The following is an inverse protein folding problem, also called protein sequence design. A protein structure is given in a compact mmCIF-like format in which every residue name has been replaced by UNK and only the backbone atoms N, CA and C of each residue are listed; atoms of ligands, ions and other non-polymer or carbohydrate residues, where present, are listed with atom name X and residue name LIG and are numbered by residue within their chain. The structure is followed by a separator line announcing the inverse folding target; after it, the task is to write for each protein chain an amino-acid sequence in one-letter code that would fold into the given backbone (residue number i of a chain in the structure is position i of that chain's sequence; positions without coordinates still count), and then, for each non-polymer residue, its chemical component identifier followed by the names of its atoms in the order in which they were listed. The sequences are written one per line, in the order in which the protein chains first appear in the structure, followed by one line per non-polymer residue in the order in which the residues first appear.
data_IF_576958795413
#
_entry.id   IF_576958795413
#
_cell.length_a   1.000
_cell.length_b   1.000
_cell.length_c   1.000
_cell.angle_alpha   90.00
_cell.angle_beta   90.00
_cell.angle_gamma   90.00
#
_symmetry.space_group_name_H-M   'P 1'
#
loop_
_entity.id
_entity.type
_entity.pdbx_description
1 polymer ?
#
# COMPACT_ATOMS: atom_id res chain seq x y z
N UNK A 1 -32.99 1.04 -6.07
CA UNK A 1 -33.11 0.90 -4.56
C UNK A 1 -31.47 1.05 -4.17
N UNK A 2 -31.13 2.14 -3.57
CA UNK A 2 -29.31 2.27 -3.18
C UNK A 2 -28.78 0.42 -2.76
N UNK A 3 -27.75 0.46 -3.63
CA UNK A 3 -26.80 -0.75 -2.98
C UNK A 3 -25.96 -0.30 -2.16
N UNK A 4 -26.68 -1.24 -0.71
CA UNK A 4 -25.97 -1.56 0.69
C UNK A 4 -25.22 -2.29 -0.01
N UNK A 5 -23.40 -2.45 -0.11
CA UNK A 5 -22.58 -3.13 -0.10
C UNK A 5 -21.87 -3.17 1.78
N UNK A 6 -21.66 -4.81 1.13
CA UNK A 6 -21.53 -5.07 2.59
C UNK A 6 -20.23 -4.27 3.45
N UNK A 7 -20.10 -3.82 4.35
CA UNK A 7 -18.99 -3.11 5.30
C UNK A 7 -18.61 -3.77 6.73
N UNK A 8 -17.24 -4.85 6.83
CA UNK A 8 -17.48 -5.54 8.05
C UNK A 8 -17.21 -4.21 9.28
N UNK A 9 -16.55 -2.90 9.09
CA UNK A 9 -16.38 -2.33 9.94
C UNK A 9 -17.33 -1.11 10.56
N UNK A 10 -18.52 -1.51 10.42
CA UNK A 10 -19.56 -0.96 11.08
C UNK A 10 -20.06 -2.02 11.99
N UNK A 11 -19.96 -3.01 12.07
CA UNK A 11 -20.04 -4.07 13.30
C UNK A 11 -18.68 -4.76 13.72
N UNK A 12 -17.67 -4.22 13.23
CA UNK A 12 -16.42 -5.03 13.39
C UNK A 12 -16.48 -6.49 13.33
N UNK A 13 -17.18 -7.09 12.20
CA UNK A 13 -17.01 -8.13 11.54
C UNK A 13 -16.10 -8.79 11.68
N UNK A 14 -15.02 -9.42 11.80
CA UNK A 14 -13.98 -10.40 11.45
C UNK A 14 -14.23 -11.80 11.87
N UNK A 15 -14.96 -12.50 11.27
CA UNK A 15 -15.12 -13.59 11.38
C UNK A 15 -14.94 -14.93 10.65
N UNK A 16 -14.53 -15.71 10.76
CA UNK A 16 -14.01 -17.04 9.73
C UNK A 16 -15.17 -17.41 8.82
N UNK A 17 -16.37 -17.47 9.09
CA UNK A 17 -17.65 -17.86 8.78
C UNK A 17 -18.07 -16.67 7.80
N UNK A 18 -17.76 -15.65 7.78
CA UNK A 18 -18.24 -15.09 6.89
C UNK A 18 -17.57 -14.03 5.50
N UNK A 19 -17.52 -14.00 4.68
CA UNK A 19 -16.80 -13.84 3.36
C UNK A 19 -16.15 -12.02 3.78
N UNK A 20 -14.78 -11.98 3.95
CA UNK A 20 -14.25 -10.98 3.92
C UNK A 20 -14.92 -9.64 2.73
N UNK A 21 -14.78 -10.17 2.02
CA UNK A 21 -15.31 -8.60 0.74
C UNK A 21 -16.85 -8.44 0.74
N UNK A 22 -17.64 -10.04 0.82
CA UNK A 22 -19.15 -9.60 0.35
C UNK A 22 -20.43 -10.36 1.57
N UNK A 23 -19.52 -10.29 2.69
CA UNK A 23 -20.15 -10.46 3.78
C UNK A 23 -21.46 -11.86 3.68
N UNK A 24 -21.36 -12.48 2.81
CA UNK A 24 -21.94 -14.24 2.54
C UNK A 24 -21.33 -15.13 3.16
N UNK A 25 -22.06 -15.58 3.92
CA UNK A 25 -21.50 -16.82 4.88
C UNK A 25 -20.50 -18.16 3.78
N UNK A 26 -19.62 -18.56 4.32
CA UNK A 26 -18.29 -19.50 3.54
C UNK A 26 -17.83 -20.46 4.83
N UNK A 27 -17.45 -21.54 3.84
CA UNK A 27 -16.13 -22.26 4.52
C UNK A 27 -14.99 -22.02 4.15
N UNK A 28 -14.76 -21.62 2.64
CA UNK A 28 -13.87 -21.38 2.06
C UNK A 28 -13.06 -20.29 2.15
N UNK A 29 -11.69 -20.33 1.68
CA UNK A 29 -10.50 -19.67 2.35
C UNK A 29 -9.37 -19.27 0.68
N UNK A 30 -9.35 -18.39 0.53
CA UNK A 30 -8.02 -17.77 0.02
C UNK A 30 -6.80 -17.27 0.58
N UNK A 31 -5.36 -17.05 0.18
CA UNK A 31 -4.58 -16.75 0.96
C UNK A 31 -4.70 -15.22 0.90
N UNK A 32 -3.70 -14.97 1.69
CA UNK A 32 -4.14 -13.17 1.26
C UNK A 32 -2.57 -12.77 1.02
N UNK A 33 -1.52 -13.63 0.55
CA UNK A 33 -0.27 -13.65 -0.29
C UNK A 33 -0.58 -14.34 -1.59
N UNK A 34 -0.82 -13.84 -3.11
CA UNK A 34 -1.11 -14.79 -4.13
C UNK A 34 0.09 -16.33 -3.77
N UNK A 35 -0.27 -17.39 -4.22
CA UNK A 35 0.49 -18.44 -4.15
C UNK A 35 1.92 -18.53 -5.12
N UNK A 36 1.62 -17.68 -6.17
CA UNK A 36 2.49 -18.11 -7.16
C UNK A 36 3.51 -17.43 -6.76
N UNK A 37 3.20 -16.57 -5.72
CA UNK A 37 4.42 -15.08 -5.88
C UNK A 37 4.95 -16.00 -4.20
N UNK A 38 4.46 -16.35 -3.93
CA UNK A 38 4.80 -17.09 -2.67
C UNK A 38 6.31 -18.55 -3.13
N UNK A 39 5.74 -19.33 -4.14
CA UNK A 39 6.29 -20.31 -4.63
C UNK A 39 7.19 -20.13 -5.77
N UNK A 40 7.31 -18.83 -6.27
CA UNK A 40 8.42 -17.72 -7.05
C UNK A 40 9.67 -17.52 -6.12
N UNK A 41 9.27 -17.17 -5.07
CA UNK A 41 10.53 -16.06 -4.05
C UNK A 41 10.26 -17.34 -2.80
N UNK A 42 9.91 -18.26 -2.33
CA UNK A 42 9.89 -19.32 -1.51
C UNK A 42 9.77 -18.66 -0.08
N UNK A 43 8.95 -17.82 0.04
CA UNK A 43 8.89 -16.85 1.14
C UNK A 43 7.58 -17.67 1.87
N UNK A 44 6.44 -18.49 1.50
CA UNK A 44 5.32 -18.76 2.29
C UNK A 44 5.74 -19.35 3.20
N UNK A 45 6.90 -20.20 3.60
CA UNK A 45 6.80 -20.42 5.30
C UNK A 45 7.85 -19.57 6.24
N UNK A 46 8.61 -18.27 5.29
CA UNK A 46 8.84 -17.43 5.94
C UNK A 46 7.97 -16.51 6.94
N UNK A 47 8.43 -15.55 8.23
CA UNK A 47 7.69 -15.13 9.06
C UNK A 47 7.63 -13.73 8.80
N UNK A 48 5.92 -13.76 9.24
CA UNK A 48 5.74 -11.67 9.17
C UNK A 48 5.53 -11.53 10.62
N UNK A 49 5.94 -10.35 11.09
CA UNK A 49 5.54 -9.85 12.38
C UNK A 49 4.99 -8.89 12.43
N UNK A 50 3.49 -8.68 13.01
CA UNK A 50 2.79 -7.89 13.63
C UNK A 50 3.04 -6.45 13.52
N UNK A 51 2.41 -5.49 13.74
CA UNK A 51 2.41 -4.35 13.97
C UNK A 51 3.44 -3.83 15.34
N UNK A 52 2.68 -4.52 16.76
CA UNK A 52 2.92 -4.47 17.82
C UNK A 52 4.57 -5.34 18.17
N UNK A 53 4.75 -6.30 17.22
CA UNK A 53 6.01 -7.39 17.24
C UNK A 53 5.50 -8.03 18.08
N UNK A 54 4.42 -8.49 18.80
CA UNK A 54 4.50 -9.71 19.94
C UNK A 54 3.89 -10.60 19.16
N UNK A 55 3.05 -10.51 18.10
CA UNK A 55 2.71 -11.79 17.15
C UNK A 55 3.14 -12.09 16.11
N UNK A 56 3.54 -13.11 15.74
CA UNK A 56 4.25 -13.33 13.98
C UNK A 56 2.95 -14.53 13.34
N UNK A 57 3.32 -14.46 12.07
CA UNK A 57 2.46 -15.41 11.59
C UNK A 57 3.45 -16.17 10.18
N UNK A 58 3.33 -17.31 9.86
CA UNK A 58 3.94 -17.75 8.68
C UNK A 58 2.89 -17.07 7.75
N UNK A 59 4.16 -17.11 6.61
CA UNK A 59 2.95 -15.92 4.87
C UNK A 59 2.19 -16.82 4.99
N UNK A 60 1.96 -18.50 4.45
CA UNK A 60 0.93 -19.35 4.37
C UNK A 60 -0.01 -19.31 5.43
N UNK A 61 0.05 -19.31 6.37
CA UNK A 61 -1.14 -19.62 7.41
C UNK A 61 -1.92 -18.13 6.91
N UNK A 62 -1.82 -17.02 6.59
CA UNK A 62 -2.66 -15.72 6.35
C UNK A 62 -4.06 -16.03 4.99
N UNK A 63 -4.56 -15.80 5.64
CA UNK A 63 -5.87 -16.87 4.48
C UNK A 63 -7.23 -15.93 5.08
N UNK A 64 -7.93 -15.52 4.20
CA UNK A 64 -9.10 -14.86 4.16
C UNK A 64 -10.67 -15.69 3.83
N UNK A 65 -11.17 -15.64 4.77
CA UNK A 65 -12.70 -16.22 4.77
C UNK A 65 -13.22 -15.38 3.25
N UNK A 66 -13.08 -16.35 2.19
CA UNK A 66 -13.79 -15.85 1.10
C UNK A 66 -15.10 -16.70 0.37
N UNK A 67 -16.01 -16.43 0.11
CA UNK A 67 -16.90 -16.83 -0.75
C UNK A 67 -16.77 -17.30 -2.22
N UNK A 68 -17.46 -18.08 -2.88
CA UNK A 68 -17.08 -18.81 -4.38
C UNK A 68 -16.61 -17.50 -5.16
N UNK A 69 -17.58 -16.66 -5.68
CA UNK A 69 -17.25 -15.81 -6.16
C UNK A 69 -16.27 -14.71 -6.10
N UNK A 70 -16.15 -14.36 -5.01
CA UNK A 70 -14.81 -13.68 -4.48
C UNK A 70 -13.35 -14.37 -4.90
N UNK A 71 -13.46 -15.50 -4.41
CA UNK A 71 -12.20 -16.42 -4.95
C UNK A 71 -11.94 -16.53 -6.29
N UNK A 72 -13.00 -16.93 -7.16
CA UNK A 72 -12.84 -16.83 -8.66
C UNK A 72 -12.16 -15.22 -9.27
N UNK A 73 -13.22 -14.19 -8.83
CA UNK A 73 -12.75 -13.20 -8.94
C UNK A 73 -11.14 -12.58 -8.51
N UNK A 74 -10.49 -13.23 -7.56
CA UNK A 74 -9.12 -12.66 -7.45
C UNK A 74 -8.09 -13.69 -7.81
N UNK A 75 -8.72 -15.24 -8.45
CA UNK A 75 -7.93 -16.05 -8.83
C UNK A 75 -7.57 -15.49 -10.41
N UNK A 76 -8.49 -14.97 -10.90
CA UNK A 76 -8.56 -14.52 -12.56
C UNK A 76 -7.87 -13.07 -12.52
N UNK A 77 -7.57 -12.13 -11.26
CA UNK A 77 -7.10 -11.09 -11.22
C UNK A 77 -5.32 -11.66 -10.76
N UNK A 78 -5.41 -12.64 -10.23
CA UNK A 78 -3.99 -13.47 -9.81
C UNK A 78 -3.61 -13.57 -11.43
N UNK A 79 -3.92 -14.47 -12.02
CA UNK A 79 -3.56 -14.92 -13.50
C UNK A 79 -3.24 -13.66 -14.53
N UNK A 80 -3.71 -12.35 -14.34
CA UNK A 80 -3.95 -11.22 -15.00
C UNK A 80 -2.44 -10.51 -14.89
N UNK A 81 -2.24 -10.67 -13.21
CA UNK A 81 -1.27 -9.58 -12.85
C UNK A 81 0.07 -11.35 -12.96
N UNK A 82 0.02 -12.30 -13.27
CA UNK A 82 0.99 -13.10 -13.10
C UNK A 82 1.71 -12.52 -14.80
N UNK A 83 0.61 -12.87 -15.95
CA UNK A 83 0.63 -12.54 -17.05
C UNK A 83 1.58 -11.51 -17.53
N UNK A 84 1.28 -10.16 -16.60
CA UNK A 84 1.75 -9.00 -16.68
C UNK A 84 3.44 -9.00 -16.19
N UNK A 85 3.34 -9.43 -14.98
CA UNK A 85 4.47 -9.75 -14.22
C UNK A 85 5.58 -10.43 -14.85
N UNK A 86 5.39 -11.55 -15.81
CA UNK A 86 6.37 -12.26 -16.46
C UNK A 86 6.54 -10.80 -17.79
N UNK A 87 5.80 -10.16 -17.88
CA UNK A 87 6.44 -9.37 -19.75
C UNK A 87 7.34 -8.30 -18.67
N UNK A 88 8.08 -8.14 -17.20
CA UNK A 88 8.77 -7.06 -16.63
C UNK A 88 8.10 -5.81 -16.14
N UNK A 89 8.74 -4.92 -16.38
CA UNK A 89 8.45 -3.64 -16.11
C UNK A 89 7.01 -2.94 -16.69
N UNK A 90 7.66 -3.07 -18.31
CA UNK A 90 6.39 -3.19 -19.56
C UNK A 90 4.93 -3.71 -18.99
N UNK A 91 5.06 -4.57 -18.72
CA UNK A 91 3.46 -5.28 -18.40
C UNK A 91 2.88 -4.65 -17.63
N UNK A 92 3.73 -4.63 -16.33
CA UNK A 92 2.89 -3.92 -14.99
C UNK A 92 3.11 -2.61 -15.23
N UNK A 93 3.56 -1.52 -16.24
CA UNK A 93 3.31 -0.36 -16.50
C UNK A 93 2.05 -0.27 -17.29
N UNK A 94 2.01 -1.03 -18.18
CA UNK A 94 0.52 -1.43 -18.99
C UNK A 94 -0.95 -1.64 -18.07
N UNK A 95 -0.53 -2.37 -17.25
CA UNK A 95 -1.72 -2.34 -16.16
C UNK A 95 -2.73 -1.02 -15.72
N UNK A 96 -4.02 -1.78 -15.90
CA UNK A 96 -5.08 -0.31 -15.49
C UNK A 96 -4.40 -0.60 -13.40
N UNK A 97 -4.66 1.06 -13.10
CA UNK A 97 -4.06 0.98 -11.52
C UNK A 97 -5.15 0.54 -11.00
N UNK A 98 -6.32 0.40 -11.86
CA UNK A 98 -7.43 -0.29 -10.46
C UNK A 98 -7.33 -1.86 -10.23
N UNK A 99 -6.55 -2.70 -11.15
CA UNK A 99 -6.28 -4.17 -11.36
C UNK A 99 -5.01 -4.15 -10.27
N UNK A 100 -4.03 -3.24 -9.95
CA UNK A 100 -2.90 -2.94 -9.38
C UNK A 100 -3.90 -2.50 -7.95
N UNK A 101 -4.45 -1.68 -7.65
CA UNK A 101 -5.23 -1.50 -6.35
C UNK A 101 -6.05 -2.76 -6.02
N UNK A 102 -6.74 -3.54 -6.24
CA UNK A 102 -7.41 -4.57 -6.04
C UNK A 102 -6.48 -5.90 -5.71
N UNK A 103 -5.47 -6.12 -6.14
CA UNK A 103 -4.63 -7.24 -6.25
C UNK A 103 -3.63 -6.50 -4.82
N UNK A 104 -2.82 -5.26 -4.55
CA UNK A 104 -2.42 -5.05 -3.21
C UNK A 104 -3.64 -4.36 -2.26
N UNK A 105 -4.98 -4.45 -2.56
CA UNK A 105 -6.01 -4.03 -1.75
C UNK A 105 -5.71 -5.65 -1.16
N UNK A 106 -5.83 -7.07 -1.59
CA UNK A 106 -5.91 -8.63 -1.00
C UNK A 106 -5.00 -8.09 0.14
N UNK A 107 -3.82 -7.52 -0.41
CA UNK A 107 -2.77 -8.22 0.69
C UNK A 107 -2.90 -7.09 1.65
N UNK A 108 -2.96 -5.90 1.97
CA UNK A 108 -2.90 -4.85 2.65
C UNK A 108 -4.44 -5.30 3.69
N UNK A 109 -5.57 -5.63 2.93
CA UNK A 109 -6.77 -5.92 3.96
C UNK A 109 -6.08 -6.89 4.57
N UNK A 110 -5.26 -8.08 4.37
CA UNK A 110 -5.31 -9.67 4.24
C UNK A 110 -4.56 -9.31 5.98
N UNK A 111 -3.47 -8.29 6.01
CA UNK A 111 -2.40 -7.91 7.34
C UNK A 111 -3.58 -7.26 7.98
N UNK A 112 -4.51 -6.29 7.53
CA UNK A 112 -5.06 -5.56 8.27
C UNK A 112 -6.34 -6.24 9.07
N UNK A 113 -6.69 -7.47 8.60
CA UNK A 113 -7.81 -8.49 9.30
C UNK A 113 -7.21 -9.42 10.34
N UNK A 114 -5.55 -9.42 10.17
CA UNK A 114 -5.40 -10.26 11.03
C UNK A 114 -4.57 -9.53 11.87
N UNK A 115 -4.74 -8.17 12.00
CA UNK A 115 -4.24 -6.84 12.84
C UNK A 115 -5.62 -6.85 14.11
N UNK A 116 -6.34 -7.14 13.08
CA UNK A 116 -7.77 -6.50 14.05
C UNK A 116 -8.62 -8.07 14.60
N UNK A 117 -8.38 -9.15 13.99
CA UNK A 117 -8.50 -10.01 14.66
C UNK A 117 -7.49 -10.67 16.09
N UNK A 118 -6.05 -10.26 15.87
CA UNK A 118 -4.88 -10.37 17.42
C UNK A 118 -5.67 -9.44 18.41
N UNK A 119 -6.17 -7.94 17.88
CA UNK A 119 -6.60 -7.31 19.02
C UNK A 119 -7.49 -7.16 19.54
N UNK A 120 -8.31 -7.54 18.69
CA UNK A 120 -10.15 -8.18 19.30
C UNK A 120 -9.54 -8.92 20.46
N UNK A 121 -8.63 -9.94 19.63
CA UNK A 121 -8.67 -11.37 20.84
C UNK A 121 -7.30 -11.27 22.49
N UNK A 122 -7.15 -10.18 21.73
CA UNK A 122 -5.99 -9.59 23.00
C UNK A 122 -6.68 -8.83 24.17
N UNK A 123 -7.75 -8.18 23.22
CA UNK A 123 -8.89 -7.15 24.42
C UNK A 123 -9.60 -7.96 25.23
N UNK A 124 -9.90 -8.99 24.72
CA UNK A 124 -10.93 -10.13 25.05
C UNK A 124 -10.53 -11.09 25.96
N UNK A 125 -9.09 -11.05 25.95
CA UNK A 125 -8.57 -12.24 27.05
C UNK A 125 -8.28 -11.03 28.12
N UNK A 126 -8.60 -9.84 28.15
CA UNK A 126 -8.43 -8.78 29.07
C UNK A 126 -9.89 -7.96 29.90
N UNK A 127 -11.01 -8.51 29.19
CA UNK A 127 -12.00 -8.06 29.25
C UNK A 127 -12.75 -7.07 29.33
N UNK A 128 -12.15 -6.26 28.06
CA UNK A 128 -12.29 -5.35 27.21
C UNK A 128 -13.00 -5.02 25.89
N UNK A 129 -13.49 -4.41 25.55
CA UNK A 129 -14.19 -4.67 24.04
C UNK A 129 -13.13 -3.97 22.95
N UNK A 130 -13.31 -4.67 21.94
CA UNK A 130 -12.45 -4.25 20.70
C UNK A 130 -13.27 -3.02 19.95
N UNK A 131 -12.93 -1.80 19.60
CA UNK A 131 -13.10 -0.71 19.39
C UNK A 131 -12.27 -0.41 18.20
N UNK A 132 -12.65 0.53 17.44
CA UNK A 132 -12.00 1.46 16.22
C UNK A 132 -12.56 2.77 16.81
N UNK A 133 -11.45 3.80 16.35
CA UNK A 133 -12.18 5.07 16.25
C UNK A 133 -12.50 5.24 14.98
N UNK A 134 -13.79 6.41 15.42
CA UNK A 134 -14.30 6.49 14.17
C UNK A 134 -13.85 6.75 12.84
N UNK A 135 -12.86 7.76 12.70
CA UNK A 135 -11.66 7.67 11.70
C UNK A 135 -11.22 6.59 10.67
N UNK A 136 -11.13 5.66 11.67
CA UNK A 136 -10.20 4.71 11.24
C UNK A 136 -11.32 3.71 10.81
N UNK A 137 -12.62 3.57 11.65
CA UNK A 137 -14.43 2.27 10.76
C UNK A 137 -14.04 3.73 9.40
N UNK A 138 -13.85 4.74 8.81
CA UNK A 138 -14.51 5.73 7.96
C UNK A 138 -13.50 5.12 6.78
N UNK A 139 -12.16 5.29 7.43
CA UNK A 139 -10.92 5.12 6.52
C UNK A 139 -11.02 3.49 5.67
N UNK A 140 -11.20 2.37 6.88
CA UNK A 140 -11.02 1.40 6.40
C UNK A 140 -12.24 0.89 5.71
N UNK A 141 -13.50 1.53 6.12
CA UNK A 141 -15.14 1.34 5.50
C UNK A 141 -15.13 1.70 3.94
N UNK A 142 -14.06 2.97 3.58
CA UNK A 142 -14.24 3.49 2.52
C UNK A 142 -13.17 2.50 1.60
N UNK A 143 -11.91 2.34 1.90
CA UNK A 143 -11.14 1.07 1.73
C UNK A 143 -11.78 0.00 0.99
N UNK A 144 -12.29 -0.67 2.17
CA UNK A 144 -12.71 -1.96 1.59
C UNK A 144 -14.14 -2.09 0.44
N UNK A 145 -15.08 -0.57 0.68
CA UNK A 145 -15.86 -0.13 -0.41
C UNK A 145 -15.32 -0.02 -1.78
N UNK A 146 -14.36 0.71 -1.78
CA UNK A 146 -13.52 0.24 -3.06
C UNK A 146 -12.68 -0.92 -3.37
N UNK A 147 -12.65 -1.79 -2.67
CA UNK A 147 -11.87 -3.10 -3.09
C UNK A 147 -12.64 -3.87 -3.59
N UNK A 148 -14.55 -3.61 -3.17
CA UNK A 148 -15.70 -4.62 -3.63
C UNK A 148 -15.42 -4.34 -4.89
N UNK A 149 -15.14 -3.39 -5.84
CA UNK A 149 -15.17 -3.04 -7.14
C UNK A 149 -14.40 -4.12 -8.23
N UNK A 150 -13.98 -5.20 -7.48
CA UNK A 150 -13.76 -6.68 -8.17
C UNK A 150 -14.99 -7.48 -8.10
N UNK A 151 -15.59 -7.50 -7.72
CA UNK A 151 -17.04 -8.37 -7.84
C UNK A 151 -18.22 -7.42 -7.78
N UNK A 152 -18.15 -6.36 -7.56
CA UNK A 152 -19.50 -5.42 -7.59
C UNK A 152 -19.41 -4.24 -8.67
N UNK A 153 -20.29 -3.51 -9.45
CA UNK A 153 -20.38 -2.44 -10.08
C UNK A 153 -19.66 -1.19 -9.68
N UNK A 154 -18.98 -1.00 -9.30
CA UNK A 154 -18.13 0.24 -8.69
C UNK A 154 -17.11 0.63 -9.51
N UNK A 155 -17.55 1.89 -10.30
CA UNK A 155 -16.62 2.91 -10.76
C UNK A 155 -16.14 3.99 -10.41
N UNK A 156 -14.98 4.10 -10.67
CA UNK A 156 -13.91 5.51 -10.02
C UNK A 156 -13.92 6.68 -11.55
N UNK A 157 -14.55 8.26 -10.42
CA UNK A 157 -14.79 9.18 -11.78
C UNK A 157 -13.92 10.33 -11.64
N UNK A 158 -13.39 10.96 -12.49
CA UNK A 158 -12.32 11.79 -12.32
C UNK A 158 -10.93 11.52 -11.95
N UNK A 159 -10.53 11.93 -10.44
CA UNK A 159 -9.22 11.99 -9.82
C UNK A 159 -9.34 10.51 -9.43
N UNK A 160 -8.13 9.48 -9.35
CA UNK A 160 -8.21 8.29 -8.66
C UNK A 160 -8.10 8.52 -7.25
N UNK A 161 -8.96 7.30 -6.28
CA UNK A 161 -8.84 7.60 -4.78
C UNK A 161 -7.43 7.13 -4.50
N UNK A 162 -6.70 6.94 -5.08
CA UNK A 162 -5.03 6.28 -4.45
C UNK A 162 -3.58 6.70 -6.14
N UNK A 163 -2.67 7.06 -5.13
CA UNK A 163 -1.13 6.80 -6.13
C UNK A 163 -0.77 5.44 -6.49
N UNK A 164 -0.33 5.02 -7.26
CA UNK A 164 -0.03 4.64 -8.18
C UNK A 164 1.20 4.36 -8.78
N UNK A 165 2.64 3.75 -8.37
CA UNK A 165 3.49 4.27 -9.51
C UNK A 165 4.38 3.51 -9.22
N UNK A 166 4.21 3.04 -10.89
CA UNK A 166 5.56 2.03 -11.52
C UNK A 166 6.43 2.04 -12.17
N UNK A 167 7.85 1.45 -11.31
CA UNK A 167 9.48 1.67 -11.94
C UNK A 167 9.90 0.60 -12.35
N UNK A 168 10.72 1.04 -13.51
CA UNK A 168 11.73 -0.13 -13.82
C UNK A 168 12.93 0.12 -12.82
N UNK A 169 13.16 -1.15 -12.20
CA UNK A 169 14.40 -1.60 -10.70
C UNK A 169 15.13 -2.40 -11.29
N UNK A 170 16.24 -2.63 -10.40
CA UNK A 170 17.35 -3.89 -10.94
C UNK A 170 17.80 -4.18 -9.44
N UNK A 171 17.48 -5.31 -9.44
CA UNK A 171 18.03 -5.80 -7.88
C UNK A 171 19.76 -6.70 -8.94
N UNK A 172 20.38 -6.83 -8.02
CA UNK A 172 21.12 -8.26 -8.09
C UNK A 172 21.17 -9.91 -8.23
N UNK A 173 20.00 -10.00 -7.24
CA UNK A 173 19.11 -11.02 -6.62
C UNK A 173 17.61 -11.01 -7.04
N UNK A 174 17.45 -12.43 -7.42
CA UNK A 174 15.67 -12.59 -7.09
C UNK A 174 15.00 -12.41 -6.00
N UNK A 175 15.10 -11.10 -5.37
CA UNK A 175 14.62 -11.52 -4.29
C UNK A 175 13.18 -10.37 -4.26
N UNK A 176 12.39 -10.47 -3.14
CA UNK A 176 11.31 -10.03 -2.51
C UNK A 176 11.79 -8.73 -2.19
N UNK A 177 11.22 -7.52 -2.31
CA UNK A 177 11.34 -6.82 -1.54
C UNK A 177 9.85 -5.97 -1.45
N UNK A 178 9.60 -6.21 0.04
CA UNK A 178 8.18 -6.01 0.65
C UNK A 178 8.24 -4.70 1.63
N UNK A 179 7.19 -4.14 1.72
CA UNK A 179 6.78 -3.15 3.22
C UNK A 179 5.38 -2.82 2.69
N UNK A 180 4.57 -2.65 3.87
CA UNK A 180 3.58 -2.37 4.27
C UNK A 180 3.26 -1.32 5.23
N UNK A 181 2.31 -0.54 5.56
CA UNK A 181 1.66 -0.07 6.38
C UNK A 181 0.20 -0.29 6.14
N UNK A 182 -0.10 -1.23 7.20
CA UNK A 182 -2.04 -1.94 6.57
C UNK A 182 -2.57 -0.60 7.57
N UNK A 183 -2.53 0.31 8.26
CA UNK A 183 -3.19 1.28 8.83
C UNK A 183 -3.76 2.38 7.70
N UNK A 184 -2.08 3.03 7.56
CA UNK A 184 -2.03 3.86 6.35
C UNK A 184 -2.76 3.88 5.18
N UNK A 185 -2.45 2.17 4.86
CA UNK A 185 -2.57 1.90 3.29
C UNK A 185 -2.10 2.29 2.29
N UNK A 186 -0.65 2.09 2.80
CA UNK A 186 0.51 2.08 1.94
C UNK A 186 1.53 0.90 1.54
N UNK A 187 1.69 0.50 0.18
CA UNK A 187 2.30 -0.57 0.11
C UNK A 187 3.61 -0.11 -1.21
N UNK A 188 4.41 -0.91 -1.07
CA UNK A 188 5.76 -1.16 -1.65
C UNK A 188 5.99 -2.36 -1.95
N UNK A 189 6.28 -2.55 -3.10
CA UNK A 189 6.69 -4.26 -4.20
C UNK A 189 7.90 -4.03 -4.87
N UNK A 190 8.92 -4.46 -4.86
CA UNK A 190 10.05 -4.36 -5.58
C UNK A 190 10.54 -5.80 -5.55
N UNK A 191 10.99 -6.08 -7.29
CA UNK A 191 11.46 -7.32 -7.36
C UNK A 191 12.69 -6.82 -8.69
N UNK A 192 14.22 -7.92 -9.11
CA UNK A 192 14.62 -7.60 -10.05
C UNK A 192 13.45 -7.42 -11.54
N UNK A 193 13.71 -6.20 -12.00
CA UNK A 193 12.93 -5.51 -13.18
C UNK A 193 12.15 -4.34 -13.16
N UNK A 194 11.17 -4.54 -12.15
CA UNK A 194 10.06 -3.80 -11.30
C UNK A 194 10.00 -3.31 -10.52
N UNK A 195 9.54 -2.00 -9.77
CA UNK A 195 8.84 -2.11 -8.63
C UNK A 195 7.85 -1.14 -8.75
N UNK A 196 7.07 -1.03 -7.64
CA UNK A 196 5.74 -0.09 -7.63
C UNK A 196 5.82 0.15 -6.26
N UNK A 197 5.24 1.32 -5.93
CA UNK A 197 4.37 2.03 -4.85
C UNK A 197 3.50 2.13 -5.11
N UNK A 198 2.31 2.15 -3.77
CA UNK A 198 0.88 2.05 -4.20
C UNK A 198 0.53 2.65 -2.53
N UNK A 199 -0.40 4.00 -2.32
CA UNK A 199 -0.98 4.79 -1.90
C UNK A 199 -2.55 4.40 -1.97
N UNK A 200 -3.25 3.47 -1.09
CA UNK A 200 -4.51 3.13 -1.53
C UNK A 200 -5.62 3.94 -1.46
N UNK A 201 -5.38 4.77 -0.86
CA UNK A 201 -6.47 6.15 -0.49
C UNK A 201 -6.19 7.82 -0.27
N UNK A 202 -5.59 8.36 -1.09
CA UNK A 202 -4.52 9.64 -0.69
C UNK A 202 -5.85 10.29 -2.05
N UNK A 203 -6.54 10.03 -2.67
CA UNK A 203 -6.85 10.51 -3.50
C UNK A 203 -5.92 11.00 -4.61
N UNK A 204 -4.77 10.57 -4.66
CA UNK A 204 -3.77 10.95 -5.56
C UNK A 204 -2.88 11.67 -5.31
N UNK A 205 -3.63 12.71 -4.10
CA UNK A 205 -2.31 14.11 -3.58
C UNK A 205 -1.03 13.64 -3.45
N UNK A 206 -0.54 12.72 -3.04
CA UNK A 206 0.79 12.03 -2.66
C UNK A 206 1.36 11.90 -4.04
N UNK A 207 1.12 11.59 -4.87
CA UNK A 207 2.01 11.18 -6.48
C UNK A 207 1.82 12.92 -7.32
N UNK A 208 0.56 13.46 -6.56
CA UNK A 208 1.01 15.17 -7.33
C UNK A 208 2.18 15.57 -6.72
N UNK A 209 1.87 15.39 -5.16
CA UNK A 209 3.32 16.05 -4.23
C UNK A 209 4.69 15.49 -4.86
N UNK A 210 4.53 14.39 -5.25
CA UNK A 210 5.89 13.89 -5.97
C UNK A 210 6.12 13.94 -7.20
N UNK A 211 5.20 14.81 -8.08
CA UNK A 211 5.61 15.00 -9.50
C UNK A 211 6.78 14.95 -10.10
N UNK A 212 7.42 16.66 -9.31
CA UNK A 212 8.55 16.76 -10.15
C UNK A 212 9.53 15.51 -9.71
N UNK A 213 9.60 15.34 -9.09
CA UNK A 213 10.99 14.02 -8.25
C UNK A 213 10.12 12.72 -9.47
N UNK A 214 9.08 12.32 -9.66
CA UNK A 214 9.05 11.33 -10.39
C UNK A 214 9.04 11.35 -11.81
N UNK A 215 8.89 12.77 -12.46
CA UNK A 215 9.08 13.18 -13.80
C UNK A 215 10.95 13.32 -14.00
N UNK A 216 11.45 13.72 -13.09
CA UNK A 216 12.98 13.56 -13.61
C UNK A 216 13.91 12.11 -13.14
N UNK A 217 13.09 11.06 -12.62
CA UNK A 217 13.13 9.55 -12.14
C UNK A 217 13.09 8.51 -13.42
N UNK A 218 11.92 9.50 -14.25
CA UNK A 218 11.01 8.82 -15.78
C UNK A 218 12.12 8.67 -16.57
N UNK A 219 12.16 7.13 -17.03
CA UNK A 219 13.15 6.47 -17.93
C UNK A 219 14.37 5.97 -17.75
N UNK A 220 15.06 5.84 -16.27
CA UNK A 220 15.87 5.52 -15.35
C UNK A 220 15.26 4.14 -15.19
N UNK A 221 16.14 3.16 -14.28
CA UNK A 221 16.32 1.75 -13.99
C UNK A 221 17.08 2.09 -12.73
N UNK A 222 16.27 2.08 -11.61
CA UNK A 222 16.23 2.73 -10.33
C UNK A 222 17.44 1.66 -9.44
N UNK A 223 18.22 2.50 -8.91
CA UNK A 223 18.85 1.62 -8.05
C UNK A 223 18.10 0.93 -6.72
N UNK A 224 18.11 -0.12 -6.06
CA UNK A 224 16.93 -0.41 -4.96
C UNK A 224 17.08 1.14 -3.69
N UNK A 225 18.38 1.21 -3.59
CA UNK A 225 18.46 2.37 -2.20
C UNK A 225 17.24 3.64 -2.87
N UNK A 226 17.91 3.88 -3.93
CA UNK A 226 16.69 5.36 -4.43
C UNK A 226 15.02 4.90 -4.68
N UNK A 227 14.95 3.96 -4.36
CA UNK A 227 13.56 3.01 -4.46
C UNK A 227 12.96 3.08 -3.11
N UNK A 228 13.55 2.85 -2.29
CA UNK A 228 13.29 2.56 -0.84
C UNK A 228 13.51 4.31 -0.34
N UNK A 229 14.20 5.13 -0.85
CA UNK A 229 14.22 6.69 -0.49
C UNK A 229 12.45 6.86 -1.33
N UNK A 230 12.39 6.93 -2.39
CA UNK A 230 11.35 7.57 -2.80
C UNK A 230 10.57 6.74 -2.13
N UNK A 231 10.01 5.61 -1.94
CA UNK A 231 9.22 5.26 -0.79
C UNK A 231 9.24 5.89 0.97
N UNK A 232 10.02 6.17 1.41
CA UNK A 232 10.14 7.00 2.08
C UNK A 232 9.56 8.06 1.93
N UNK A 233 9.74 8.62 1.21
CA UNK A 233 9.14 9.87 0.62
C UNK A 233 7.55 9.55 0.34
N UNK A 234 7.62 9.28 -0.47
CA UNK A 234 5.46 8.83 0.03
C UNK A 234 5.17 8.36 1.22
N UNK A 235 5.68 7.88 1.91
CA UNK A 235 5.25 7.33 3.47
C UNK A 235 5.25 8.95 4.30
N UNK A 236 6.01 9.07 4.37
CA UNK A 236 6.46 10.89 5.31
C UNK A 236 5.34 11.52 4.24
N UNK A 237 5.50 12.03 3.42
CA UNK A 237 4.31 12.73 2.85
C UNK A 237 2.77 12.19 3.32
N UNK A 238 2.56 11.13 3.36
CA UNK A 238 1.85 10.60 3.72
C UNK A 238 1.08 10.95 5.44
N UNK A 239 2.26 10.89 6.34
CA UNK A 239 2.33 10.87 7.76
C UNK A 239 2.28 12.56 7.73
N UNK A 240 2.59 13.46 7.06
CA UNK A 240 2.50 15.23 7.66
C UNK A 240 0.95 15.29 6.38
N UNK A 241 0.54 14.46 5.74
CA UNK A 241 -0.95 14.87 4.86
C UNK A 241 -1.92 15.39 6.09
N UNK A 242 -2.62 16.93 6.09
CA UNK A 242 -3.28 17.23 7.15
C UNK A 242 -4.74 17.13 6.98
N UNK A 243 -5.00 16.65 5.52
CA UNK A 243 -6.74 16.90 5.37
C UNK A 243 -6.60 15.67 4.64
N UNK A 244 -8.14 14.98 5.40
CA UNK A 244 -8.51 13.41 5.08
C UNK A 244 -8.83 13.51 3.12
N UNK A 245 -8.67 12.38 3.05
CA UNK A 245 -9.68 11.69 1.52
C UNK A 245 -10.93 12.15 1.95
N UNK A 246 -11.79 12.80 1.09
CA UNK A 246 -13.24 13.08 0.71
C UNK A 246 -13.65 12.74 -0.20
N UNK A 247 -14.83 11.68 -0.43
CA UNK A 247 -15.53 11.19 -1.92
C UNK A 247 -16.97 11.68 -2.15
N UNK A 248 -17.62 11.45 -2.90
CA UNK A 248 -18.91 11.87 -3.28
C UNK A 248 -18.69 10.52 -3.91
N UNK A 249 -19.55 9.72 -3.36
CA UNK A 249 -20.45 8.34 -3.12
C UNK A 249 -22.09 8.82 -3.71
N UNK A 250 -21.86 7.82 -4.54
CA UNK A 250 -23.43 7.71 -5.98
C UNK A 250 -23.98 6.59 -6.14
N UNK A 251 -25.11 5.99 -5.77
CA UNK A 251 -25.66 5.03 -5.89
C UNK A 251 -27.11 5.08 -6.61
N UNK A 252 -27.21 3.91 -7.77
CA UNK A 252 -28.12 3.94 -8.56
C UNK A 252 -28.13 2.59 -8.79
N UNK A 253 -28.91 2.17 -9.97
CA UNK A 253 -29.59 1.17 -10.30
C UNK A 253 -28.52 0.67 -11.44
N UNK A 254 -27.08 1.04 -11.58
CA UNK A 254 -26.34 0.51 -12.21
C UNK A 254 -25.00 0.49 -11.60
N UNK A 255 -25.07 0.78 -10.34
CA UNK A 255 -23.92 0.18 -9.23
C UNK A 255 -23.76 1.25 -8.47
N UNK A 256 -22.46 1.65 -8.02
CA UNK A 256 -21.85 2.89 -7.29
C UNK A 256 -20.73 3.31 -8.18
N UNK A 257 -21.06 4.86 -7.92
CA UNK A 257 -19.82 5.42 -8.56
C UNK A 257 -19.20 6.43 -7.71
N UNK A 258 -17.78 6.44 -7.21
CA UNK A 258 -16.79 7.10 -6.35
C UNK A 258 -16.44 8.25 -7.30
N UNK A 259 -15.92 9.64 -6.82
CA UNK A 259 -15.52 10.47 -7.46
C UNK A 259 -14.75 11.39 -6.04
N UNK A 260 -13.53 11.14 -6.31
CA UNK A 260 -12.14 11.72 -5.24
C UNK A 260 -12.48 13.27 -4.87
N UNK A 261 -12.80 13.84 -4.35
CA UNK A 261 -12.89 15.13 -3.78
C UNK A 261 -11.96 15.54 -3.49
N UNK A 262 -11.02 16.82 -4.52
CA UNK A 262 -10.02 16.83 -4.81
C UNK A 262 -9.51 17.70 -3.24
N UNK A 263 -8.10 17.50 -2.66
CA UNK A 263 -7.65 18.13 -1.28
C UNK A 263 -7.31 19.12 -1.85
N UNK A 264 -7.72 20.82 -1.62
CA UNK A 264 -7.63 21.95 -1.46
C UNK A 264 -7.35 22.36 -0.28
N UNK A 265 -6.47 23.31 -0.24
CA UNK A 265 -6.05 24.09 1.33
C UNK A 265 -6.95 25.18 1.48
N UNK A 266 -8.01 24.57 2.67
CA UNK A 266 -9.10 25.25 3.75
C UNK A 266 -8.73 26.56 4.56
N UNK A 267 -8.68 27.95 4.16
CA UNK A 267 -8.12 29.01 5.11
C UNK A 267 -6.88 28.76 5.01
N UNK A 268 -5.80 28.76 6.34
CA UNK A 268 -4.75 29.09 6.57
C UNK A 268 -3.74 27.68 6.91
N UNK A 269 -4.51 26.56 6.54
CA UNK A 269 -3.92 24.80 7.19
C UNK A 269 -3.43 24.68 5.72
N UNK A 270 -1.90 24.20 6.07
CA UNK A 270 -0.84 23.64 4.45
C UNK A 270 -2.06 22.21 3.85
N UNK A 271 -1.84 22.14 2.91
CA UNK A 271 -2.30 20.45 2.55
C UNK A 271 -1.12 19.25 3.18
N UNK A 272 0.50 19.79 3.29
CA UNK A 272 0.76 19.15 4.29
C UNK A 272 1.85 19.68 5.58
N UNK A 273 1.92 19.25 6.59
CA UNK A 273 2.43 19.94 7.48
C UNK A 273 4.15 20.06 6.84
N UNK A 274 4.90 20.76 7.71
CA UNK A 274 6.20 20.95 7.39
C UNK A 274 7.12 19.83 7.72
N UNK A 275 8.21 19.82 6.70
CA UNK A 275 8.89 18.72 6.51
C UNK A 275 9.88 18.86 7.95
N UNK A 276 9.82 17.49 8.45
CA UNK A 276 10.85 17.80 9.44
C UNK A 276 11.78 16.28 9.44
N UNK A 277 13.13 17.16 8.58
CA UNK A 277 14.18 16.20 8.53
C UNK A 277 14.36 15.14 9.72
N UNK A 278 14.41 15.48 10.81
CA UNK A 278 14.87 14.46 11.79
C UNK A 278 13.84 13.27 11.60
N UNK A 279 12.79 13.27 11.79
CA UNK A 279 11.61 12.38 11.48
C UNK A 279 11.99 12.06 10.32
N UNK A 280 12.31 12.46 8.96
CA UNK A 280 12.18 11.32 7.97
C UNK A 280 13.28 11.30 8.13
N UNK A 281 14.91 11.30 8.34
CA UNK A 281 15.83 10.41 8.35
C UNK A 281 15.71 9.21 9.14
N UNK A 282 14.89 9.25 10.51
CA UNK A 282 14.75 8.39 11.25
C UNK A 282 13.96 7.40 10.37
N UNK A 283 13.04 7.81 9.94
CA UNK A 283 12.46 7.19 8.59
C UNK A 283 13.27 6.27 7.70
N UNK A 284 13.94 6.92 7.10
CA UNK A 284 14.45 6.60 5.66
C UNK A 284 15.66 5.72 5.98
N UNK A 285 16.44 6.06 7.60
CA UNK A 285 17.54 5.10 8.26
C UNK A 285 16.92 3.35 8.51
N UNK A 286 15.50 3.84 8.89
CA UNK A 286 15.01 2.39 8.86
C UNK A 286 14.78 1.74 7.08
N UNK A 287 14.40 2.18 6.20
CA UNK A 287 14.89 1.67 5.01
C UNK A 287 15.95 1.29 4.56
N UNK A 288 16.79 2.13 4.89
CA UNK A 288 18.11 1.51 4.14
C UNK A 288 18.96 1.17 5.31
N UNK A 289 18.51 0.30 6.52
CA UNK A 289 18.89 -0.74 7.56
C UNK A 289 19.32 -1.86 6.87
N UNK A 290 19.38 -1.83 5.25
CA UNK A 290 19.96 -3.34 4.78
C UNK A 290 21.28 -2.86 4.35
N UNK A 291 21.17 -1.62 4.11
CA UNK A 291 22.74 -0.35 3.34
C UNK A 291 24.00 -0.31 4.95
N UNK A 292 23.33 -0.38 6.02
CA UNK A 292 24.17 0.09 7.04
C UNK A 292 24.26 1.84 7.16
N UNK A 293 23.00 2.39 6.50
CA UNK A 293 23.33 3.78 6.59
C UNK A 293 22.38 3.98 8.01
N UNK A 294 22.93 4.75 8.96
CA UNK A 294 22.16 5.01 10.12
C UNK A 294 21.49 6.61 10.16
N UNK A 295 21.35 6.90 10.80
CA UNK A 295 20.35 8.19 10.96
C UNK A 295 21.32 9.80 11.32
N UNK A 296 22.30 9.33 11.69
CA UNK A 296 23.39 9.82 11.99
C UNK A 296 24.60 10.33 10.58
N UNK A 297 24.60 9.36 9.66
CA UNK A 297 24.95 9.03 8.63
C UNK A 297 24.08 10.20 7.56
N UNK A 298 22.47 10.10 7.71
CA UNK A 298 21.91 10.71 6.95
C UNK A 298 21.52 12.21 7.42
N UNK A 299 21.43 12.73 8.79
CA UNK A 299 21.63 13.96 9.02
C UNK A 299 23.25 14.29 9.70
N UNK A 300 23.83 15.08 8.60
CA UNK A 300 25.21 15.52 9.82
C UNK A 300 25.30 16.81 9.85
N UNK A 301 25.56 17.64 10.99
CA UNK A 301 25.65 19.11 11.46
C UNK A 301 26.36 19.30 10.48
N UNK A 302 26.04 20.81 9.64
CA UNK A 302 26.41 21.39 8.66
C UNK A 302 26.31 21.25 7.47
N UNK A 303 25.91 19.91 6.85
CA UNK A 303 26.29 19.22 5.82
C UNK A 303 24.32 18.84 5.51
N UNK A 304 23.84 19.41 4.01
CA UNK A 304 22.43 18.85 3.56
C UNK A 304 22.18 17.48 3.93
N UNK A 305 20.91 16.46 4.32
CA UNK A 305 20.61 15.38 4.35
C UNK A 305 21.22 14.61 3.18
N UNK A 306 21.15 13.15 3.41
CA UNK A 306 21.98 12.54 2.69
C UNK A 306 20.57 12.16 1.68
N UNK A 307 20.91 12.08 0.23
CA UNK A 307 19.85 11.55 -0.84
C UNK A 307 20.51 10.83 -1.96
N UNK A 308 20.25 9.77 -1.97
CA UNK A 308 20.46 9.41 -3.82
C UNK A 308 19.30 9.23 -4.67
N UNK A 309 18.42 9.93 -4.18
CA UNK A 309 17.29 10.52 -5.20
C UNK A 309 17.90 11.98 -6.23
N UNK A 310 17.88 12.80 -5.61
CA UNK A 310 18.41 14.22 -5.62
C UNK A 310 19.73 14.54 -4.90
N UNK A 311 20.50 15.27 -5.43
CA UNK A 311 21.86 15.90 -5.58
C UNK A 311 21.72 17.08 -3.81
N UNK A 312 21.68 17.21 -3.04
CA UNK A 312 20.99 18.40 -2.27
C UNK A 312 21.47 19.54 -2.44
N UNK A 313 22.33 19.65 -3.13
CA UNK A 313 22.28 21.13 -3.25
C UNK A 313 21.61 21.71 -5.08
N UNK A 314 21.87 20.83 -5.93
CA UNK A 314 21.47 20.96 -7.35
C UNK A 314 20.15 20.73 -7.74
N UNK A 315 20.07 19.80 -6.61
CA UNK A 315 18.25 19.31 -7.17
C UNK A 315 18.09 18.11 -8.62
N UNK A 316 19.34 18.20 -9.24
CA UNK A 316 19.30 17.00 -10.05
C UNK A 316 19.42 15.97 -9.44
N UNK A 317 18.88 15.33 -10.12
CA UNK A 317 18.64 13.45 -10.08
C UNK A 317 19.95 13.11 -10.13
N UNK A 318 20.11 12.25 -8.87
CA UNK A 318 21.29 10.96 -9.33
C UNK A 318 21.19 9.96 -10.06
N UNK A 319 21.87 9.95 -10.62
CA UNK A 319 22.21 8.61 -11.50
C UNK A 319 22.20 7.52 -10.90
N UNK A 320 21.65 6.43 -11.68
CA UNK A 320 21.79 4.96 -10.49
C UNK A 320 23.13 4.35 -10.84
N UNK A 321 23.89 4.56 -11.70
CA UNK A 321 24.91 4.20 -12.17
C UNK A 321 26.29 4.83 -11.48
N UNK A 322 26.43 6.17 -10.49
CA UNK A 322 26.73 6.79 -9.60
C UNK A 322 27.40 6.06 -8.24
N UNK A 323 25.91 5.22 -7.96
CA UNK A 323 25.72 4.70 -6.60
C UNK A 323 26.63 3.41 -6.26
N UNK A 324 27.56 3.90 -5.34
CA UNK A 324 28.44 2.77 -5.03
C UNK A 324 28.28 1.74 -3.81
N UNK A 325 26.96 1.25 -4.33
CA UNK A 325 26.71 0.26 -2.85
C UNK A 325 25.70 -0.84 -3.65
N UNK A 326 25.68 -1.86 -3.00
CA UNK A 326 24.79 -3.17 -3.98
C UNK A 326 23.66 -3.01 -4.60
N UNK A 327 23.29 -3.63 -5.64
CA UNK A 327 21.87 -3.59 -6.51
C UNK A 327 21.15 -4.88 -5.65
#
# INVERSE_FOLDING_TARGET
MAQQLFNPFTELIFDEHFCFLSGALTTEKMSVFPKWLMDHFKFGEERIEMMDKTKSYTYSDLKLPCSPEVKIAFDELDTTIQTAYKKGFEGMASLDEKLLFQWTGRMVYGLLYYEMLYERDRLLRLGEEFALSATLRERFGLFHLMLQSIIEPVSFVGKKPWSIVVFPLKYSADIFSYRDDAINLMFSFGINGFGFIACLQDNGIIGEKQKDLLDKIKGYVLHPVQFEELYARFHYSDYILQYKPEYKIESDDNGITIESIAIEKKGSKPIFGFWDEDIFAQLLANYWSVYGIEREDILQFQKPPLSFLENPYSKDFIRPETIDLPF
#
